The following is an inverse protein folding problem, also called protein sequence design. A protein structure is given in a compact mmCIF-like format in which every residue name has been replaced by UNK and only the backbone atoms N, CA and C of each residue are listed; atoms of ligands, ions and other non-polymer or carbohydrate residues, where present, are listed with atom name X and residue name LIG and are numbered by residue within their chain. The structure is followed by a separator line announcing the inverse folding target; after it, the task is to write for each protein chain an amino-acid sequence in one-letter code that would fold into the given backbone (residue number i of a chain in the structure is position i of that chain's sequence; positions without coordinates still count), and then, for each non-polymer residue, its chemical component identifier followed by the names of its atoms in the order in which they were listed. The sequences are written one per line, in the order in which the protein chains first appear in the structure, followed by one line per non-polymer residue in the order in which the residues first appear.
data_IF_886073103507
#
_entry.id   IF_886073103507
#
_cell.length_a   1.000
_cell.length_b   1.000
_cell.length_c   1.000
_cell.angle_alpha   90.00
_cell.angle_beta   90.00
_cell.angle_gamma   90.00
#
_symmetry.space_group_name_H-M   'P 1'
#
loop_
_entity.id
_entity.type
_entity.pdbx_description
1 polymer ?
#
# COMPACT_ATOMS: atom_id res chain seq x y z
N UNK A 1 12.00 -17.28 4.68
CA UNK A 1 12.25 -15.67 5.19
C UNK A 1 10.76 -15.40 6.11
N UNK A 2 11.66 -14.39 6.85
CA UNK A 2 10.64 -14.03 7.78
C UNK A 2 10.55 -12.41 8.04
N UNK A 3 9.96 -11.37 8.12
CA UNK A 3 10.03 -10.25 8.92
C UNK A 3 10.23 -10.22 10.21
N UNK A 4 11.24 -9.55 10.93
CA UNK A 4 11.56 -9.40 11.54
C UNK A 4 11.26 -8.11 12.50
N UNK A 5 11.19 -6.87 11.39
CA UNK A 5 10.23 -6.21 12.47
C UNK A 5 9.53 -4.80 11.46
N UNK A 6 8.87 -3.77 11.49
CA UNK A 6 8.16 -3.49 10.75
C UNK A 6 8.18 -1.53 11.29
N UNK A 7 8.82 -0.91 10.30
CA UNK A 7 8.79 0.88 10.63
C UNK A 7 7.58 1.11 9.53
N UNK A 8 6.88 2.17 10.08
CA UNK A 8 6.59 3.04 9.21
C UNK A 8 6.49 4.43 9.41
N UNK A 9 6.85 5.13 8.08
CA UNK A 9 7.27 6.91 8.32
C UNK A 9 5.91 7.62 7.33
N UNK A 10 5.57 8.35 8.24
CA UNK A 10 4.26 8.93 7.82
C UNK A 10 4.66 10.03 7.00
N UNK A 11 5.65 10.48 6.88
CA UNK A 11 6.29 12.02 5.76
C UNK A 11 7.52 11.91 5.61
N UNK A 12 8.40 13.03 5.60
CA UNK A 12 9.85 12.93 4.86
C UNK A 12 10.78 12.21 5.76
N UNK A 13 11.52 11.38 5.44
CA UNK A 13 12.26 10.40 6.32
C UNK A 13 13.80 10.32 5.99
N UNK A 14 14.30 9.53 5.92
CA UNK A 14 15.98 9.07 5.56
C UNK A 14 16.03 8.56 4.36
N UNK A 15 14.86 8.14 3.57
CA UNK A 15 14.69 6.72 2.34
C UNK A 15 13.74 8.09 1.41
N UNK A 16 12.91 8.79 1.85
CA UNK A 16 12.15 9.66 0.76
C UNK A 16 11.36 10.58 1.33
N UNK A 17 10.95 11.47 0.46
CA UNK A 17 10.42 12.99 0.89
C UNK A 17 9.20 12.71 1.22
N UNK A 18 8.22 11.19 0.82
CA UNK A 18 7.15 10.62 0.80
C UNK A 18 7.18 9.60 1.98
N UNK A 19 5.78 9.20 2.12
CA UNK A 19 5.47 7.94 2.82
C UNK A 19 6.06 6.61 2.95
N UNK A 20 6.82 5.70 3.85
CA UNK A 20 7.59 4.75 3.42
C UNK A 20 7.34 3.87 4.44
N UNK A 21 7.22 2.37 3.90
CA UNK A 21 7.60 0.98 4.68
C UNK A 21 8.76 0.50 5.18
N UNK A 22 9.56 0.39 5.60
CA UNK A 22 10.55 -0.33 5.89
C UNK A 22 10.28 -1.73 6.59
N UNK A 23 10.66 -2.49 6.01
CA UNK A 23 10.74 -3.79 6.75
C UNK A 23 12.35 -4.14 6.83
N UNK A 24 12.29 -4.91 8.27
CA UNK A 24 13.90 -5.65 7.93
C UNK A 24 13.22 -7.04 7.93
N UNK A 25 13.77 -7.65 7.30
CA UNK A 25 13.99 -9.26 6.60
C UNK A 25 15.13 -10.37 6.77
N UNK A 26 14.82 -11.08 7.64
CA UNK A 26 16.30 -12.28 7.44
C UNK A 26 15.39 -13.54 6.49
N UNK A 27 16.47 -13.72 5.53
CA UNK A 27 16.00 -14.51 4.92
C UNK A 27 16.29 -15.54 4.80
N UNK A 28 16.95 -16.00 6.25
CA UNK A 28 17.68 -17.06 6.77
C UNK A 28 18.84 -18.25 5.19
N UNK A 29 17.77 -19.59 5.02
CA UNK A 29 18.44 -20.11 4.28
C UNK A 29 18.39 -19.44 2.26
N UNK A 30 17.15 -18.66 2.53
CA UNK A 30 16.59 -17.90 1.34
C UNK A 30 18.40 -16.90 0.61
N UNK A 31 19.07 -16.70 1.64
CA UNK A 31 20.48 -16.19 2.01
C UNK A 31 21.25 -16.41 0.24
N UNK A 32 21.06 -17.72 0.47
CA UNK A 32 22.17 -18.38 -0.63
C UNK A 32 21.61 -18.82 -2.07
N UNK A 33 20.02 -18.52 -1.85
CA UNK A 33 18.72 -18.91 -3.03
C UNK A 33 18.57 -17.55 -3.74
N UNK A 34 19.63 -16.50 -4.70
CA UNK A 34 18.74 -15.82 -5.06
C UNK A 34 17.97 -16.28 -6.34
N UNK A 35 17.24 -14.97 -6.94
CA UNK A 35 15.71 -16.00 -8.24
C UNK A 35 16.59 -16.60 -9.01
N UNK A 36 17.36 -16.53 -9.41
CA UNK A 36 18.31 -17.36 -10.34
C UNK A 36 18.61 -18.78 -10.09
N UNK A 37 19.16 -19.04 -9.16
CA UNK A 37 18.81 -20.25 -8.44
C UNK A 37 17.58 -21.18 -8.11
N UNK A 38 17.01 -20.30 -7.83
CA UNK A 38 15.61 -20.95 -7.47
C UNK A 38 14.97 -21.30 -8.76
N UNK A 39 15.30 -20.57 -10.07
CA UNK A 39 14.77 -21.26 -10.98
C UNK A 39 13.57 -20.82 -11.47
N UNK A 40 13.39 -21.23 -13.11
CA UNK A 40 12.58 -20.64 -13.94
C UNK A 40 11.22 -20.97 -13.71
N UNK A 41 10.79 -21.74 -12.84
CA UNK A 41 9.25 -22.24 -12.13
C UNK A 41 8.88 -21.02 -11.19
N UNK A 42 10.15 -20.45 -10.14
CA UNK A 42 9.81 -19.92 -9.19
C UNK A 42 9.38 -18.33 -10.06
N UNK A 43 10.36 -17.75 -11.23
CA UNK A 43 10.29 -16.51 -12.10
C UNK A 43 9.08 -16.63 -12.90
N UNK A 44 8.27 -17.66 -13.10
CA UNK A 44 7.56 -17.51 -14.55
C UNK A 44 6.12 -17.56 -13.07
N UNK A 45 6.26 -18.68 -12.27
CA UNK A 45 5.14 -18.54 -11.35
C UNK A 45 4.32 -17.16 -10.34
N UNK A 46 5.67 -16.52 -10.22
CA UNK A 46 5.53 -15.60 -9.75
C UNK A 46 4.70 -14.44 -10.30
N UNK A 47 5.19 -14.42 -12.04
CA UNK A 47 4.99 -13.44 -13.04
C UNK A 47 3.62 -13.63 -13.57
N UNK A 48 3.19 -15.07 -13.09
CA UNK A 48 1.97 -15.39 -13.77
C UNK A 48 0.97 -15.13 -12.09
N UNK A 49 0.95 -14.97 -11.51
CA UNK A 49 -0.12 -14.54 -9.89
C UNK A 49 -0.04 -12.78 -10.43
N UNK A 50 1.25 -12.23 -10.48
CA UNK A 50 1.47 -10.87 -10.71
C UNK A 50 2.07 -10.34 -11.62
N UNK A 51 0.71 -10.23 -12.93
CA UNK A 51 1.71 -9.92 -14.28
C UNK A 51 1.90 -8.59 -14.33
N UNK A 52 1.71 -7.40 -13.70
CA UNK A 52 2.57 -6.12 -13.75
C UNK A 52 3.58 -5.92 -13.40
N UNK A 53 4.19 -6.92 -12.76
CA UNK A 53 5.77 -7.32 -12.56
C UNK A 53 6.53 -6.89 -13.58
N UNK A 54 5.80 -7.30 -14.57
CA UNK A 54 6.52 -7.28 -16.42
C UNK A 54 7.08 -5.66 -16.21
N UNK A 55 5.95 -5.01 -15.96
CA UNK A 55 6.29 -3.45 -16.45
C UNK A 55 7.66 -2.46 -15.14
N UNK A 56 7.53 -3.62 -14.14
CA UNK A 56 8.71 -2.89 -13.53
C UNK A 56 9.88 -2.91 -13.95
N UNK A 57 10.40 -1.14 -13.79
CA UNK A 57 11.70 -0.82 -14.06
C UNK A 57 13.17 -1.29 -13.41
N UNK A 58 12.45 -1.45 -11.82
CA UNK A 58 13.46 -1.53 -10.63
C UNK A 58 14.71 -0.39 -10.75
N UNK A 59 15.90 -0.81 -11.42
CA UNK A 59 17.55 -0.21 -11.25
C UNK A 59 17.36 0.17 -12.73
N UNK A 60 17.31 -0.18 -13.91
CA UNK A 60 17.15 -0.04 -15.09
C UNK A 60 16.10 1.53 -15.72
N UNK A 61 15.12 1.70 -15.01
CA UNK A 61 14.14 2.94 -15.37
C UNK A 61 13.32 2.33 -16.66
N UNK A 62 13.44 1.18 -17.10
CA UNK A 62 12.53 0.91 -18.35
C UNK A 62 11.44 -0.48 -17.77
N UNK A 63 10.19 -0.59 -18.47
CA UNK A 63 9.81 -1.65 -18.62
C UNK A 63 10.51 -3.00 -18.59
N UNK A 64 10.23 -4.05 -17.68
CA UNK A 64 11.08 -5.62 -18.47
C UNK A 64 12.01 -4.91 -17.06
N UNK A 65 12.33 -4.10 -16.47
CA UNK A 65 13.73 -4.44 -15.49
C UNK A 65 14.08 -4.57 -14.51
N UNK A 66 13.05 -5.18 -13.77
CA UNK A 66 12.67 -5.94 -12.77
C UNK A 66 12.66 -7.52 -13.46
N UNK A 67 12.17 -7.93 -14.49
CA UNK A 67 12.58 -9.57 -14.84
C UNK A 67 13.90 -9.61 -15.12
N UNK A 68 14.63 -8.48 -16.17
CA UNK A 68 15.73 -9.03 -16.05
C UNK A 68 16.55 -9.09 -14.89
N UNK A 69 16.63 -8.40 -13.47
CA UNK A 69 17.08 -8.53 -12.71
C UNK A 69 16.85 -10.08 -11.98
N UNK A 70 15.32 -10.38 -12.13
CA UNK A 70 15.06 -11.90 -11.92
C UNK A 70 15.87 -12.96 -12.28
N UNK A 71 16.66 -13.05 -13.40
CA UNK A 71 17.01 -14.14 -14.50
C UNK A 71 18.36 -13.49 -14.80
N UNK A 72 19.07 -12.47 -15.12
CA UNK A 72 20.30 -12.31 -15.71
C UNK A 72 21.24 -12.20 -14.20
N UNK A 73 22.63 -12.38 -14.62
CA UNK A 73 23.70 -12.30 -13.48
C UNK A 73 23.05 -13.26 -12.12
N UNK A 74 22.50 -14.36 -12.16
CA UNK A 74 22.22 -15.44 -11.15
C UNK A 74 20.97 -14.59 -10.32
N UNK A 75 19.86 -13.46 -10.94
CA UNK A 75 18.75 -12.90 -10.44
C UNK A 75 19.15 -12.82 -9.45
N UNK A 76 18.29 -11.90 -8.26
CA UNK A 76 18.22 -11.29 -6.53
C UNK A 76 17.86 -11.77 -5.76
N UNK A 77 17.94 -11.22 -4.55
CA UNK A 77 17.63 -11.71 -3.27
C UNK A 77 16.35 -11.55 -3.10
N UNK A 78 15.51 -12.08 -2.48
CA UNK A 78 14.05 -12.38 -2.12
C UNK A 78 13.61 -10.91 -1.27
N UNK A 79 14.68 -10.35 -0.48
CA UNK A 79 14.19 -9.05 0.13
C UNK A 79 13.59 -8.18 -1.51
N UNK A 80 14.60 -8.14 -2.38
CA UNK A 80 14.43 -7.36 -3.43
C UNK A 80 12.83 -7.47 -4.05
N UNK A 81 13.11 -9.11 -4.29
CA UNK A 81 12.12 -9.86 -4.76
C UNK A 81 10.13 -9.39 -3.90
N UNK A 82 10.17 -9.51 -2.60
CA UNK A 82 9.26 -9.01 -1.66
C UNK A 82 9.52 -7.00 -1.73
N UNK A 83 9.88 -6.56 -1.89
CA UNK A 83 10.25 -5.23 -2.14
C UNK A 83 8.90 -4.87 -3.67
N UNK A 84 9.22 -5.62 -4.27
CA UNK A 84 8.65 -5.34 -5.85
C UNK A 84 6.57 -6.22 -5.79
N UNK A 85 7.20 -6.94 -5.20
CA UNK A 85 5.70 -7.76 -5.07
C UNK A 85 4.81 -6.89 -4.16
N UNK A 86 5.53 -6.42 -2.84
CA UNK A 86 4.22 -5.01 -1.94
C UNK A 86 3.71 -4.45 -2.81
N UNK A 87 4.70 -3.65 -3.54
CA UNK A 87 4.79 -2.34 -4.41
C UNK A 87 3.32 -2.97 -5.33
N UNK A 88 3.90 -4.14 -6.25
CA UNK A 88 2.61 -4.36 -7.30
C UNK A 88 1.35 -4.66 -6.50
N UNK A 89 1.65 -5.35 -5.34
CA UNK A 89 0.00 -6.15 -4.77
C UNK A 89 -0.92 -4.62 -4.51
N UNK A 90 -0.57 -3.47 -3.86
CA UNK A 90 -0.44 -2.22 -3.91
C UNK A 90 -1.38 -1.40 -4.75
N UNK A 91 -0.23 -1.75 -6.08
CA UNK A 91 -1.30 -1.41 -7.68
C UNK A 91 -2.02 -1.85 -8.16
N UNK A 92 -2.43 -3.59 -8.45
CA UNK A 92 -3.53 -3.97 -7.96
C UNK A 92 -4.68 -3.99 -7.30
N UNK A 93 -4.57 -3.49 -5.83
CA UNK A 93 -5.79 -2.74 -5.07
C UNK A 93 -5.79 -1.28 -5.64
N UNK A 94 -5.19 -0.76 -6.63
CA UNK A 94 -5.45 0.44 -6.90
C UNK A 94 -4.60 2.08 -6.41
N UNK A 95 -3.91 1.48 -5.73
CA UNK A 95 -2.59 2.46 -5.56
C UNK A 95 -2.10 3.03 -6.63
N UNK A 96 -1.27 4.23 -6.49
CA UNK A 96 -0.13 4.39 -7.60
C UNK A 96 1.28 4.79 -6.67
N UNK A 97 1.62 3.88 -6.38
CA UNK A 97 3.29 3.56 -6.01
C UNK A 97 4.10 2.94 -6.79
N UNK A 98 5.09 3.13 -6.56
CA UNK A 98 6.87 3.20 -7.36
C UNK A 98 7.88 2.72 -7.07
N UNK A 99 8.06 3.99 -6.38
CA UNK A 99 9.32 3.77 -5.13
C UNK A 99 9.41 2.48 -4.24
N UNK A 100 10.67 1.99 -4.89
CA UNK A 100 11.22 0.65 -3.80
C UNK A 100 12.80 1.36 -3.31
N UNK A 101 12.90 0.54 -2.43
CA UNK A 101 14.47 0.22 -2.19
C UNK A 101 14.72 -0.95 -0.91
N UNK A 102 15.43 -2.05 -1.31
CA UNK A 102 16.40 -3.08 -0.56
C UNK A 102 18.18 -3.11 -0.37
N UNK A 103 18.30 -2.93 0.73
CA UNK A 103 19.71 -3.07 1.25
C UNK A 103 20.61 -3.71 2.27
N UNK A 104 21.13 -4.42 2.45
CA UNK A 104 21.96 -4.99 3.76
C UNK A 104 22.14 -4.01 4.47
N UNK A 105 21.64 -4.83 6.25
CA UNK A 105 21.77 -3.50 7.33
C UNK A 105 23.13 -4.01 8.16
N UNK A 106 24.05 -4.52 7.73
CA UNK A 106 25.04 -5.15 8.37
C UNK A 106 25.20 -6.10 9.34
N UNK A 107 24.14 -7.03 8.91
CA UNK A 107 23.79 -8.61 9.11
C UNK A 107 23.89 -9.21 7.99
N UNK A 108 24.58 -10.23 8.01
CA UNK A 108 24.50 -11.24 6.81
C UNK A 108 23.27 -11.70 6.58
N UNK A 109 22.31 -12.17 5.52
CA UNK A 109 21.16 -12.58 5.16
C UNK A 109 20.27 -11.46 5.71
N UNK A 110 20.52 -10.75 6.12
CA UNK A 110 19.50 -9.63 6.77
C UNK A 110 19.56 -8.30 5.52
N UNK A 111 18.36 -7.73 5.51
CA UNK A 111 17.74 -6.54 4.62
C UNK A 111 16.62 -5.88 5.09
N UNK A 112 17.17 -4.46 4.93
CA UNK A 112 16.01 -3.73 4.93
C UNK A 112 15.44 -3.45 3.56
N UNK A 113 14.23 -3.57 3.64
CA UNK A 113 13.10 -3.80 2.70
C UNK A 113 12.58 -2.52 2.69
N UNK A 114 12.30 -1.04 1.75
CA UNK A 114 11.73 -0.16 1.81
C UNK A 114 11.12 -0.10 0.68
N UNK A 115 9.61 0.44 0.89
CA UNK A 115 8.39 0.72 -0.25
C UNK A 115 7.27 1.61 0.03
N UNK A 116 7.12 2.17 -0.79
CA UNK A 116 6.33 3.53 -0.71
C UNK A 116 4.56 2.90 -0.86
N UNK A 117 4.29 3.47 0.07
CA UNK A 117 2.65 3.35 0.62
C UNK A 117 1.50 4.30 0.40
N UNK A 118 0.43 4.38 0.00
CA UNK A 118 -0.58 5.42 0.40
C UNK A 118 -1.13 5.07 1.54
N UNK A 119 -1.40 4.40 2.39
CA UNK A 119 -2.30 3.64 3.22
C UNK A 119 -1.63 3.24 4.00
N UNK A 120 -1.33 3.38 4.79
CA UNK A 120 -0.51 2.34 5.92
C UNK A 120 -0.66 0.79 5.89
N UNK A 121 -1.86 0.85 7.03
CA UNK A 121 -2.65 -0.65 6.89
C UNK A 121 -2.29 -1.57 5.32
N UNK A 122 -3.24 -1.09 4.52
CA UNK A 122 -2.93 -1.51 3.11
C UNK A 122 -1.51 -2.05 2.62
N UNK A 123 -0.69 -0.99 2.63
CA UNK A 123 0.98 -1.20 2.82
C UNK A 123 1.61 -2.53 3.41
N UNK A 124 1.15 -2.44 4.35
CA UNK A 124 1.34 -3.39 5.71
C UNK A 124 1.04 -4.86 5.47
N UNK A 125 -0.58 -4.98 5.12
CA UNK A 125 -1.16 -6.07 4.57
C UNK A 125 -0.35 -6.44 3.03
N UNK A 126 0.24 -5.30 2.58
CA UNK A 126 0.66 -5.92 0.84
C UNK A 126 2.22 -6.82 1.19
N UNK A 127 3.20 -5.86 2.22
CA UNK A 127 3.80 -6.76 2.66
C UNK A 127 4.11 -8.25 3.07
N UNK A 128 2.65 -8.51 3.94
CA UNK A 128 2.65 -9.84 4.16
C UNK A 128 1.78 -10.58 3.37
N UNK A 129 1.12 -10.37 2.57
CA UNK A 129 0.82 -10.91 1.42
C UNK A 129 1.94 -11.70 0.53
N UNK A 130 2.48 -10.17 0.42
CA UNK A 130 3.95 -10.44 -0.16
C UNK A 130 4.60 -11.89 0.28
N UNK A 131 5.10 -11.77 1.39
CA UNK A 131 5.25 -12.72 2.05
C UNK A 131 4.87 -14.33 1.88
N UNK A 132 3.73 -13.98 2.21
CA UNK A 132 3.05 -15.62 1.89
C UNK A 132 2.72 -15.77 0.77
N UNK A 133 2.75 -15.19 -0.58
CA UNK A 133 3.07 -15.67 -2.22
C UNK A 133 4.41 -15.99 -2.15
N UNK A 134 5.44 -15.38 -1.93
CA UNK A 134 6.67 -15.60 -2.05
C UNK A 134 7.37 -17.38 -1.55
N UNK A 135 6.72 -17.36 0.05
CA UNK A 135 6.64 -18.60 0.68
C UNK A 135 6.08 -19.89 -0.01
N UNK A 136 4.89 -19.70 -0.78
CA UNK A 136 3.85 -20.30 -1.55
C UNK A 136 4.92 -20.79 -2.76
N UNK A 137 5.66 -19.80 -3.25
CA UNK A 137 6.20 -19.90 -4.67
C UNK A 137 7.56 -20.68 -4.52
N UNK A 138 8.42 -20.85 -3.58
CA UNK A 138 9.35 -21.69 -2.90
C UNK A 138 9.04 -23.14 -3.06
N UNK A 139 10.31 -23.78 -3.85
CA UNK A 139 10.78 -25.41 -3.85
C UNK A 139 10.55 -26.25 -2.05
N UNK A 140 9.48 -26.90 -1.66
CA UNK A 140 9.03 -27.75 -0.67
C UNK A 140 10.19 -27.68 0.38
N UNK A 141 11.82 -28.04 0.01
CA UNK A 141 12.53 -27.87 0.67
C UNK A 141 13.22 -26.07 1.57
N UNK A 142 13.29 -25.47 0.86
CA UNK A 142 13.30 -24.08 1.07
C UNK A 142 11.96 -23.10 1.56
N UNK A 143 11.04 -23.70 1.93
CA UNK A 143 9.81 -22.94 2.80
C UNK A 143 10.36 -23.47 3.40
N UNK A 144 10.04 -22.03 4.46
CA UNK A 144 10.38 -22.04 6.37
C UNK A 144 9.70 -23.25 6.93
N UNK A 145 10.29 -24.14 7.62
CA UNK A 145 9.71 -24.54 8.79
C UNK A 145 9.55 -24.23 9.63
N UNK A 146 7.96 -23.49 9.71
CA UNK A 146 7.33 -23.45 10.82
C UNK A 146 5.76 -23.08 10.10
N UNK A 147 5.55 -24.35 10.07
CA UNK A 147 3.78 -24.32 10.16
C UNK A 147 3.75 -25.92 9.14
N UNK A 148 3.79 -26.84 9.73
CA UNK A 148 3.89 -28.08 9.53
C UNK A 148 1.96 -28.01 10.46
N UNK A 149 1.49 -27.34 10.84
CA UNK A 149 0.21 -27.11 11.07
C UNK A 149 -0.26 -25.70 10.65
N UNK A 150 0.21 -25.17 9.60
CA UNK A 150 -0.55 -24.07 8.97
C UNK A 150 0.10 -24.19 7.95
N UNK A 151 -1.17 -24.95 6.85
CA UNK A 151 -1.54 -24.72 5.11
C UNK A 151 -0.87 -26.11 4.63
N UNK A 152 -0.78 -27.36 5.31
CA UNK A 152 -0.89 -28.13 4.45
C UNK A 152 -2.53 -28.24 4.55
N UNK A 153 -2.91 -27.89 3.13
CA UNK A 153 -4.00 -26.94 2.60
C UNK A 153 -4.79 -25.59 2.56
N UNK A 154 -4.67 -25.07 1.73
CA UNK A 154 -5.03 -23.85 1.05
C UNK A 154 -4.89 -22.50 1.13
N UNK A 155 -3.30 -22.30 1.20
CA UNK A 155 -3.26 -20.87 0.42
C UNK A 155 -3.86 -20.81 -0.98
N UNK A 156 -4.31 -19.85 -1.05
CA UNK A 156 -4.61 -19.73 -2.58
C UNK A 156 -4.55 -18.23 -2.69
N UNK A 157 -3.76 -17.78 -3.88
CA UNK A 157 -3.09 -16.48 -3.79
C UNK A 157 -4.84 -15.92 -4.67
N UNK A 158 -5.34 -16.08 -5.52
CA UNK A 158 -6.51 -15.54 -6.17
C UNK A 158 -7.33 -15.45 -4.94
N UNK A 159 -8.17 -16.21 -4.13
CA UNK A 159 -8.62 -15.86 -2.92
C UNK A 159 -8.34 -14.63 -1.91
N UNK A 160 -6.34 -15.08 -1.70
CA UNK A 160 -6.23 -14.42 -0.88
C UNK A 160 -5.71 -12.78 -1.61
N UNK A 161 -6.01 -12.08 -2.53
CA UNK A 161 -5.62 -11.32 -3.76
C UNK A 161 -6.59 -10.17 -3.50
N UNK A 162 -7.68 -11.19 -3.59
CA UNK A 162 -9.45 -10.58 -3.88
C UNK A 162 -10.24 -10.08 -2.57
N UNK A 163 -9.59 -10.49 -1.42
CA UNK A 163 -9.60 -10.63 -0.29
C UNK A 163 -9.24 -9.11 0.49
N UNK A 164 -7.76 -9.13 0.04
CA UNK A 164 -6.69 -7.82 0.03
C UNK A 164 -7.35 -6.44 -0.96
N UNK A 165 -7.85 -6.98 -1.61
CA UNK A 165 -8.40 -5.85 -2.77
C UNK A 165 -9.84 -5.38 -1.86
N UNK A 166 -10.37 -6.38 -1.24
CA UNK A 166 -11.78 -6.12 -0.41
C UNK A 166 -11.14 -4.84 0.54
N UNK A 167 -10.44 -5.55 0.61
CA UNK A 167 -9.52 -4.79 1.95
C UNK A 167 -9.11 -3.49 2.33
N UNK A 168 -8.65 -3.16 0.93
CA UNK A 168 -8.12 -1.90 0.53
C UNK A 168 -9.45 -1.24 0.12
N UNK A 169 -10.29 -1.47 -1.06
CA UNK A 169 -11.01 -0.79 -1.06
C UNK A 169 -12.13 -0.14 0.14
N UNK A 170 -12.05 -1.08 1.13
CA UNK A 170 -12.95 -0.24 2.23
C UNK A 170 -12.56 0.67 2.63
N UNK A 171 -11.23 0.66 2.88
CA UNK A 171 -10.74 2.00 3.45
C UNK A 171 -9.95 2.87 2.78
N UNK A 172 -10.20 2.75 1.11
CA UNK A 172 -9.64 4.12 0.54
C UNK A 172 -10.61 5.63 0.80
N UNK A 173 -10.51 6.77 0.42
CA UNK A 173 -11.03 7.58 0.17
C UNK A 173 -12.09 7.04 -0.42
N UNK A 174 -13.40 8.06 -0.24
CA UNK A 174 -14.55 7.77 -0.73
C UNK A 174 -14.36 8.86 -2.24
N UNK A 175 -14.91 9.33 -3.31
CA UNK A 175 -14.67 9.27 -4.45
C UNK A 175 -14.73 11.19 -4.25
N UNK A 176 -16.20 11.63 -3.44
CA UNK A 176 -15.56 12.99 -3.20
C UNK A 176 -14.37 13.50 -2.99
N UNK A 177 -14.01 13.12 -1.97
CA UNK A 177 -12.68 13.25 -0.65
C UNK A 177 -11.66 12.81 -1.40
N UNK A 178 -11.14 11.98 -2.71
CA UNK A 178 -10.26 11.53 -3.37
C UNK A 178 -10.05 12.24 -4.38
N UNK A 179 -11.18 13.51 -5.10
CA UNK A 179 -11.13 14.50 -5.93
C UNK A 179 -10.59 15.61 -4.83
N UNK A 180 -11.17 16.06 -3.67
CA UNK A 180 -10.73 17.37 -3.41
C UNK A 180 -9.15 16.81 -2.63
N UNK A 181 -8.28 15.40 -2.30
CA UNK A 181 -6.95 15.55 -1.99
C UNK A 181 -6.27 15.91 -4.04
N UNK A 182 -7.10 15.04 -4.78
CA UNK A 182 -6.58 14.99 -5.79
C UNK A 182 -5.75 16.83 -6.35
N UNK A 183 -7.03 17.54 -5.87
CA UNK A 183 -7.00 18.62 -6.50
C UNK A 183 -6.12 19.46 -5.30
N UNK A 184 -5.87 19.29 -4.38
CA UNK A 184 -4.57 19.37 -3.49
C UNK A 184 -3.28 19.20 -3.42
N UNK A 185 -3.30 18.22 -4.38
CA UNK A 185 -1.68 17.43 -4.72
C UNK A 185 -1.35 18.53 -5.90
N UNK A 186 -2.31 18.56 -6.87
CA UNK A 186 -2.68 19.55 -7.87
C UNK A 186 -1.89 21.15 -7.60
N UNK A 187 -2.04 21.45 -6.33
CA UNK A 187 -1.98 22.43 -5.88
C UNK A 187 -0.80 22.37 -4.94
N UNK A 188 -0.12 21.52 -4.71
CA UNK A 188 1.41 21.10 -3.68
C UNK A 188 0.71 21.69 -2.36
N UNK A 189 -0.17 20.98 -2.35
CA UNK A 189 -0.74 21.49 -0.69
C UNK A 189 -0.44 19.81 0.04
N UNK A 190 -0.08 19.64 1.15
CA UNK A 190 0.42 18.24 1.60
C UNK A 190 -0.69 18.05 2.48
N UNK A 191 -0.96 16.97 2.56
CA UNK A 191 -2.10 15.72 3.45
C UNK A 191 -1.68 15.38 3.79
N UNK A 192 -2.35 14.73 4.79
CA UNK A 192 -2.08 13.62 5.79
C UNK A 192 -3.94 13.02 6.06
N UNK A 193 -3.80 11.87 6.02
CA UNK A 193 -5.08 11.04 6.46
C UNK A 193 -5.22 11.08 7.87
N UNK A 194 -6.01 11.56 8.64
CA UNK A 194 -6.29 11.65 10.22
C UNK A 194 -6.74 9.99 10.53
N UNK A 195 -7.70 9.66 10.43
CA UNK A 195 -8.61 8.34 10.67
C UNK A 195 -9.05 7.48 9.47
N UNK A 196 -9.76 6.61 9.72
CA UNK A 196 -10.24 5.93 8.34
C UNK A 196 -11.77 6.17 8.70
N UNK A 197 -12.40 7.22 9.22
CA UNK A 197 -14.04 7.77 8.79
C UNK A 197 -13.58 9.48 7.74
N UNK A 198 -12.54 9.19 6.87
CA UNK A 198 -12.01 10.25 5.42
C UNK A 198 -12.25 11.58 6.33
N UNK A 199 -11.30 11.71 7.26
CA UNK A 199 -10.67 12.84 8.04
C UNK A 199 -9.56 13.14 7.57
N UNK A 200 -9.17 14.03 6.92
CA UNK A 200 -7.59 14.59 6.58
C UNK A 200 -7.62 15.85 6.69
N UNK A 201 -6.02 16.03 7.23
CA UNK A 201 -5.36 17.56 7.07
C UNK A 201 -4.70 17.79 5.64
N UNK A 202 -5.52 18.95 5.35
CA UNK A 202 -4.41 20.13 4.42
C UNK A 202 -3.61 20.52 4.54
N UNK A 203 -2.49 21.04 3.98
CA UNK A 203 -1.60 21.57 4.85
C UNK A 203 -1.12 21.56 6.13
N UNK A 204 -0.22 22.33 6.51
CA UNK A 204 0.51 22.40 7.87
C UNK A 204 0.13 23.14 8.80
N UNK A 205 0.98 23.31 9.93
CA UNK A 205 1.01 24.02 11.09
C UNK A 205 -0.54 25.05 11.26
N UNK A 206 0.09 26.65 11.07
CA UNK A 206 -1.31 27.79 11.12
C UNK A 206 -2.04 28.08 10.13
N UNK A 207 -1.50 26.94 8.61
CA UNK A 207 -2.38 26.39 7.18
C UNK A 207 -2.73 25.63 7.45
N UNK A 208 -2.93 24.83 8.32
CA UNK A 208 -3.59 23.53 8.80
C UNK A 208 -5.21 23.62 8.66
N UNK A 209 -5.72 22.84 7.67
CA UNK A 209 -7.27 22.77 7.07
C UNK A 209 -7.76 21.40 7.45
N UNK A 210 -9.15 21.45 8.20
CA UNK A 210 -9.24 19.97 7.95
C UNK A 210 -10.48 19.47 7.45
N UNK A 211 -10.69 18.37 6.64
CA UNK A 211 -12.13 17.94 6.05
C UNK A 211 -12.48 16.78 6.44
N UNK A 212 -13.52 16.39 6.55
CA UNK A 212 -13.99 15.42 6.34
C UNK A 212 -15.42 15.02 5.61
N UNK A 213 -14.83 13.84 4.92
CA UNK A 213 -16.05 13.64 3.64
C UNK A 213 -15.87 15.18 2.86
N UNK A 214 -17.08 15.72 2.24
CA UNK A 214 -16.72 17.42 1.51
C UNK A 214 -17.11 18.58 3.33
N UNK A 215 -17.32 18.19 3.65
CA UNK A 215 -17.17 19.10 4.79
C UNK A 215 -15.78 19.76 5.52
N UNK A 216 -15.93 21.17 5.98
CA UNK A 216 -14.77 21.56 6.27
C UNK A 216 -14.68 21.95 7.30
N UNK A 217 -13.34 22.67 8.29
CA UNK A 217 -13.44 23.17 9.20
C UNK A 217 -14.35 24.25 9.28
N UNK A 218 -14.36 24.71 8.17
CA UNK A 218 -15.19 26.47 8.58
C UNK A 218 -16.90 26.31 8.54
N UNK A 219 -17.39 24.90 8.58
CA UNK A 219 -18.95 24.60 8.58
C UNK A 219 -19.47 24.61 10.23
N UNK A 220 -19.64 25.12 10.12
CA UNK A 220 -20.68 25.30 11.27
C UNK A 220 -21.12 24.07 12.03
N UNK A 221 -21.06 24.03 13.62
CA UNK A 221 -21.95 22.97 13.97
C UNK A 221 -23.64 22.45 13.92
N UNK A 222 -23.76 24.06 14.26
CA UNK A 222 -25.58 24.73 13.99
C UNK A 222 -26.16 24.44 12.72
N UNK A 223 -25.04 24.93 11.74
CA UNK A 223 -25.67 24.86 10.23
C UNK A 223 -25.24 23.69 9.41
N UNK A 224 -24.80 22.12 9.95
CA UNK A 224 -24.79 20.78 9.76
C UNK A 224 -25.98 20.60 10.22
N UNK A 225 -26.49 20.93 11.93
CA UNK A 225 -27.37 19.91 12.52
C UNK A 225 -28.95 20.49 11.67
N UNK A 226 -29.31 21.92 11.41
CA UNK A 226 -30.33 22.44 10.88
C UNK A 226 -29.94 21.83 9.21
N UNK A 227 -28.83 21.61 8.24
CA UNK A 227 -29.15 21.50 7.35
C UNK A 227 -29.48 19.60 7.42
N UNK A 228 -29.23 18.60 8.37
CA UNK A 228 -29.83 17.11 8.41
C UNK A 228 -30.76 17.10 9.29
N UNK A 229 -31.57 18.02 9.47
CA UNK A 229 -32.89 18.05 9.80
C UNK A 229 -34.02 18.88 8.74
N UNK A 230 -34.81 17.93 8.13
CA UNK A 230 -35.37 18.42 6.68
C UNK A 230 -36.53 18.97 7.53
N UNK A 231 -36.99 18.90 8.45
CA UNK A 231 -38.22 19.96 8.97
C UNK A 231 -37.65 21.38 9.38
N UNK A 232 -36.82 21.39 10.32
CA UNK A 232 -35.95 22.43 10.48
C UNK A 232 -35.23 23.86 9.23
N UNK A 233 -34.25 22.87 8.24
CA UNK A 233 -33.99 23.21 7.07
C UNK A 233 -35.50 23.86 6.16
N UNK A 234 -36.33 23.26 5.99
CA UNK A 234 -37.53 23.61 5.14
C UNK A 234 -38.36 24.76 5.92
N UNK A 235 -38.77 24.43 6.77
CA UNK A 235 -39.06 25.57 7.99
C UNK A 235 -38.11 27.21 8.05
N UNK A 236 -36.88 27.38 7.75
CA UNK A 236 -36.13 27.59 7.75
C UNK A 236 -36.06 28.72 6.40
N UNK A 237 -36.09 27.98 5.62
CA UNK A 237 -36.04 28.28 3.99
C UNK A 237 -37.54 29.37 3.82
N UNK A 238 -38.60 28.63 3.96
CA UNK A 238 -39.82 28.74 4.09
C UNK A 238 -39.96 30.60 5.07
N UNK A 239 -39.44 30.51 5.92
CA UNK A 239 -39.70 31.99 6.91
C UNK A 239 -38.87 33.08 5.95
N UNK A 240 -37.99 32.68 5.45
CA UNK A 240 -37.07 33.35 4.57
C UNK A 240 -37.79 33.67 2.70
N UNK A 241 -38.91 33.09 2.38
CA UNK A 241 -39.76 33.08 1.39
C UNK A 241 -39.21 32.66 0.28
N UNK A 242 -38.20 31.39 0.66
CA UNK A 242 -37.88 30.67 -0.37
C UNK A 242 -38.70 29.21 -0.86
N UNK A 243 -38.98 29.17 -2.24
CA UNK A 243 -39.80 28.17 -2.32
C UNK A 243 -39.30 26.39 -1.67
N UNK A 244 -40.18 25.89 -0.96
CA UNK A 244 -40.01 24.59 -0.04
C UNK A 244 -41.36 23.07 -0.71
N UNK A 245 -40.81 22.01 -0.85
CA UNK A 245 -42.04 21.20 -0.87
C UNK A 245 -43.16 21.31 0.11
N UNK A 246 -44.35 20.98 -0.10
CA UNK A 246 -45.12 20.88 0.92
C UNK A 246 -45.34 19.63 1.62
#
# INVERSE_FOLDING_TARGET
MKILSESVYVGPNLYALFPVIRLTVDLGPLEDWPSGRLGAGFVEGLLDHLPGLREHGCSYGEPGGFVRRLTEDGGTWMGHVLEHVAIELQNVAGARVTFGKTRGNGTTGQYDVVFQYVQEDVGLAAGRLALDLLHHLLPDELRPGARKEVREGNFDFPVERDSFIRFAQRRALGPSTAALIQAAEERDIPWLRLNRYSLVQLGHGRYAKRIQATVTSETRNIAVEIASDKEEANKLLEDLGLPVPR
#
